data_IF_107078638928
#
_entry.id   IF_107078638928
#
_cell.length_a   1.000
_cell.length_b   1.000
_cell.length_c   1.000
_cell.angle_alpha   90.00
_cell.angle_beta   90.00
_cell.angle_gamma   90.00
#
_symmetry.space_group_name_H-M   'P 1'
#
loop_
_entity.id
_entity.type
_entity.pdbx_description
1 polymer ?
#
# COMPACT_ATOMS: atom_id res chain seq x y z
N UNK A 1 -22.09 1.52 -6.31
CA UNK A 1 -23.31 0.62 -6.02
C UNK A 1 -23.67 0.55 -4.70
N UNK A 2 -24.24 1.26 -3.43
CA UNK A 2 -24.57 1.22 -2.03
C UNK A 2 -24.46 -0.39 -1.77
N UNK A 3 -23.64 -0.55 -0.49
CA UNK A 3 -23.38 -1.77 0.21
C UNK A 3 -24.57 -1.65 1.35
N UNK A 4 -25.18 -2.53 1.96
CA UNK A 4 -26.33 -2.52 2.59
C UNK A 4 -25.87 -4.08 3.47
N UNK A 5 -25.31 -3.00 4.66
CA UNK A 5 -24.78 -3.81 5.68
C UNK A 5 -25.57 -3.96 7.17
N UNK A 6 -25.51 -5.15 8.07
CA UNK A 6 -26.66 -5.09 9.18
C UNK A 6 -25.59 -4.09 10.74
N UNK A 7 -26.01 -3.47 11.19
CA UNK A 7 -25.15 -2.88 11.92
C UNK A 7 -25.25 -4.38 13.54
N UNK A 8 -23.71 -4.17 14.15
CA UNK A 8 -24.29 -5.61 15.02
C UNK A 8 -24.58 -5.39 16.69
N UNK A 9 -24.59 -3.92 16.46
CA UNK A 9 -25.07 -3.00 18.07
C UNK A 9 -26.79 -2.98 17.77
N UNK A 10 -27.43 -2.42 16.72
CA UNK A 10 -29.03 -2.58 16.86
C UNK A 10 -29.45 -2.85 15.89
N UNK A 11 -28.95 -3.74 15.08
CA UNK A 11 -29.17 -4.39 13.94
C UNK A 11 -30.15 -3.95 12.90
N UNK A 12 -29.96 -2.64 13.09
CA UNK A 12 -30.77 -1.58 11.64
C UNK A 12 -29.58 -2.10 10.52
N UNK A 13 -30.68 -1.80 9.74
CA UNK A 13 -29.55 -1.83 7.92
C UNK A 13 -29.04 -0.21 7.76
N UNK A 14 -27.65 -0.54 7.74
CA UNK A 14 -27.39 0.48 7.25
C UNK A 14 -26.62 0.24 5.65
N UNK A 15 -26.91 1.96 4.98
CA UNK A 15 -26.58 1.59 3.58
C UNK A 15 -25.51 2.99 3.34
N UNK A 16 -24.62 1.76 3.21
CA UNK A 16 -23.08 2.89 3.31
C UNK A 16 -22.27 2.53 1.65
N UNK A 17 -22.03 3.84 1.30
CA UNK A 17 -21.21 3.62 0.45
C UNK A 17 -19.93 3.09 -0.04
N UNK A 18 -19.48 2.45 -1.02
CA UNK A 18 -18.66 1.53 -1.38
C UNK A 18 -17.04 2.41 -0.81
N UNK A 19 -16.84 3.80 -0.96
CA UNK A 19 -16.17 4.32 -0.35
C UNK A 19 -15.30 3.75 1.05
N UNK A 20 -16.38 3.10 1.69
CA UNK A 20 -16.21 2.98 3.10
C UNK A 20 -15.96 1.38 3.17
N UNK A 21 -15.88 0.90 2.26
CA UNK A 21 -15.56 -0.87 1.63
C UNK A 21 -14.17 -1.49 2.84
N UNK A 22 -13.82 -1.75 3.30
CA UNK A 22 -13.11 -2.29 4.15
C UNK A 22 -12.73 -1.31 5.16
N UNK A 23 -13.40 -0.37 5.69
CA UNK A 23 -13.72 0.63 6.57
C UNK A 23 -13.89 0.43 7.43
N UNK A 24 -13.71 1.32 8.76
CA UNK A 24 -14.86 1.19 9.98
C UNK A 24 -15.42 2.72 9.94
N UNK A 25 -17.06 2.46 9.67
CA UNK A 25 -17.92 3.64 9.78
C UNK A 25 -18.69 3.03 11.25
N UNK A 26 -19.53 4.38 11.99
CA UNK A 26 -20.04 4.69 12.59
C UNK A 26 -21.52 4.54 12.88
N UNK A 27 -22.10 3.68 13.21
CA UNK A 27 -23.75 3.56 13.12
C UNK A 27 -24.49 4.52 13.60
N UNK A 28 -25.15 5.19 12.88
CA UNK A 28 -26.37 6.77 12.76
C UNK A 28 -26.85 5.99 14.24
N UNK A 29 -27.34 5.60 14.15
CA UNK A 29 -28.36 5.11 15.45
C UNK A 29 -27.59 4.63 16.99
N UNK A 30 -27.00 4.19 17.04
CA UNK A 30 -26.33 3.33 18.23
C UNK A 30 -24.64 4.12 18.05
N UNK A 31 -24.18 4.21 17.42
CA UNK A 31 -22.97 5.06 17.56
C UNK A 31 -21.42 3.79 17.47
N UNK A 32 -22.27 2.65 17.63
CA UNK A 32 -21.14 1.25 17.23
C UNK A 32 -20.34 1.37 15.71
N UNK A 33 -19.27 0.67 16.56
CA UNK A 33 -18.52 0.88 14.84
C UNK A 33 -18.00 -0.36 14.23
N UNK A 34 -19.13 -0.96 13.38
CA UNK A 34 -19.02 -1.67 12.17
C UNK A 34 -18.10 -1.68 11.19
N UNK A 35 -17.82 -3.04 11.19
CA UNK A 35 -16.50 -3.17 10.12
C UNK A 35 -17.33 -3.32 8.94
N UNK A 36 -16.63 -2.54 7.70
CA UNK A 36 -17.73 -2.99 6.58
C UNK A 36 -16.76 -4.14 5.68
N UNK A 37 -17.75 -5.20 5.83
CA UNK A 37 -17.06 -6.09 4.56
C UNK A 37 -16.31 -5.48 3.82
N UNK A 38 -14.66 -6.03 2.86
CA UNK A 38 -14.34 -5.15 1.87
C UNK A 38 -14.85 -6.13 0.74
N UNK A 39 -15.04 -5.37 -0.27
CA UNK A 39 -15.64 -6.22 -1.27
C UNK A 39 -14.39 -6.69 -2.24
N UNK A 40 -14.26 -8.10 -1.83
CA UNK A 40 -13.45 -8.56 -2.56
C UNK A 40 -13.55 -9.42 -3.77
N UNK A 41 -12.81 -8.94 -5.23
CA UNK A 41 -12.83 -9.20 -6.04
C UNK A 41 -11.82 -10.15 -6.74
N UNK A 42 -11.97 -11.77 -7.87
CA UNK A 42 -11.19 -12.13 -8.01
C UNK A 42 -11.57 -12.10 -9.82
N UNK A 43 -10.09 -11.68 -10.68
CA UNK A 43 -9.94 -11.37 -11.94
C UNK A 43 -9.18 -12.61 -12.35
N UNK A 44 -9.89 -13.23 -13.24
CA UNK A 44 -9.79 -14.71 -14.08
C UNK A 44 -9.08 -13.41 -15.89
N UNK A 45 -7.93 -13.61 -15.94
CA UNK A 45 -7.43 -13.40 -17.56
C UNK A 45 -7.96 -14.00 -18.39
N UNK A 46 -7.44 -14.09 -20.15
CA UNK A 46 -8.17 -14.54 -20.90
C UNK A 46 -7.06 -15.93 -21.13
N UNK A 47 -5.89 -15.77 -20.36
CA UNK A 47 -4.66 -16.69 -20.45
C UNK A 47 -5.27 -17.91 -19.38
N UNK A 48 -6.25 -17.69 -18.87
CA UNK A 48 -6.75 -18.70 -17.26
C UNK A 48 -6.38 -18.23 -16.18
N UNK A 49 -5.32 -17.06 -15.78
CA UNK A 49 -4.89 -16.87 -14.92
C UNK A 49 -5.87 -16.27 -13.48
N UNK A 50 -5.90 -16.75 -12.74
CA UNK A 50 -6.38 -16.28 -11.05
C UNK A 50 -5.90 -15.49 -10.45
N UNK A 51 -6.42 -14.16 -10.18
CA UNK A 51 -5.81 -13.41 -9.42
C UNK A 51 -6.93 -12.67 -8.19
N UNK A 52 -6.51 -13.10 -6.73
CA UNK A 52 -7.47 -12.90 -5.94
C UNK A 52 -6.96 -12.96 -4.88
N UNK A 53 -7.68 -12.48 -3.21
CA UNK A 53 -8.71 -11.39 -3.47
C UNK A 53 -8.00 -10.02 -3.58
N UNK A 54 -9.05 -9.25 -4.28
CA UNK A 54 -8.56 -8.18 -4.81
C UNK A 54 -9.60 -6.74 -4.50
N UNK A 55 -9.24 -5.95 -3.63
CA UNK A 55 -10.02 -4.74 -3.19
C UNK A 55 -10.67 -4.40 -4.50
N UNK A 56 -11.85 -3.71 -4.74
CA UNK A 56 -13.06 -3.02 -5.81
C UNK A 56 -11.89 -1.85 -6.19
N UNK A 57 -11.10 -0.83 -5.57
CA UNK A 57 -10.79 0.11 -5.65
C UNK A 57 -8.85 -0.14 -6.29
N UNK A 58 -8.71 -1.44 -6.18
CA UNK A 58 -7.15 -1.71 -6.45
C UNK A 58 -7.69 -2.45 -8.06
N UNK A 59 -9.02 -2.88 -8.28
CA UNK A 59 -9.80 -3.65 -9.57
C UNK A 59 -9.72 -2.07 -10.47
N UNK A 60 -9.77 -1.28 -10.18
CA UNK A 60 -10.38 0.42 -10.76
C UNK A 60 -9.03 0.82 -11.15
N UNK A 61 -7.88 0.73 -10.25
CA UNK A 61 -6.91 1.06 -10.65
C UNK A 61 -6.16 0.22 -12.00
N UNK A 62 -6.47 -1.16 -11.48
CA UNK A 62 -6.09 -1.53 -12.67
C UNK A 62 -6.77 -1.94 -14.45
N UNK A 63 -7.92 -1.30 -14.33
CA UNK A 63 -8.76 -1.18 -15.23
C UNK A 63 -8.25 0.31 -15.62
N UNK A 64 -7.86 1.44 -14.90
CA UNK A 64 -7.09 2.59 -15.39
C UNK A 64 -5.69 2.59 -15.95
N UNK A 65 -4.94 1.66 -15.71
CA UNK A 65 -3.67 1.43 -16.01
C UNK A 65 -4.17 0.84 -17.78
N UNK A 66 -5.39 -0.23 -17.69
CA UNK A 66 -5.43 -0.53 -19.45
C UNK A 66 -5.22 -1.80 -19.02
N UNK A 67 -4.82 -2.61 -17.69
CA UNK A 67 -4.60 -4.23 -17.56
C UNK A 67 -5.61 -4.87 -17.04
N UNK A 68 -6.86 -4.56 -17.52
CA UNK A 68 -7.96 -4.87 -17.53
C UNK A 68 -9.23 -4.92 -18.95
N UNK A 69 -8.76 -6.21 -19.57
CA UNK A 69 -9.58 -5.79 -20.91
C UNK A 69 -10.78 -6.29 -20.91
N UNK A 70 -11.58 -6.17 -22.23
CA UNK A 70 -13.14 -6.55 -22.43
C UNK A 70 -13.34 -8.24 -21.88
N UNK A 71 -12.36 -9.21 -22.41
CA UNK A 71 -12.56 -10.41 -22.55
C UNK A 71 -12.22 -10.68 -21.18
N UNK A 72 -11.53 -10.41 -19.97
CA UNK A 72 -11.27 -10.30 -18.25
C UNK A 72 -12.73 -10.76 -18.04
N UNK A 73 -12.42 -11.75 -17.16
CA UNK A 73 -13.93 -12.29 -16.30
C UNK A 73 -13.41 -12.03 -14.70
N UNK A 74 -14.25 -11.11 -14.07
CA UNK A 74 -14.80 -11.06 -12.39
C UNK A 74 -15.46 -12.03 -11.77
N UNK A 75 -15.17 -12.09 -10.18
CA UNK A 75 -16.29 -12.92 -9.69
C UNK A 75 -15.99 -12.06 -8.24
N UNK A 76 -16.88 -11.46 -8.01
CA UNK A 76 -17.51 -10.72 -6.60
C UNK A 76 -17.17 -12.39 -5.65
N UNK A 77 -16.60 -11.37 -4.55
CA UNK A 77 -17.17 -12.38 -3.16
C UNK A 77 -18.53 -12.85 -2.92
N UNK A 78 -18.78 -14.15 -3.00
CA UNK A 78 -19.79 -14.54 -2.68
C UNK A 78 -21.01 -14.14 -3.97
N UNK A 79 -20.97 -13.92 -5.01
CA UNK A 79 -21.41 -14.44 -6.15
C UNK A 79 -21.19 -15.58 -6.90
N UNK A 80 -22.16 -16.62 -7.22
CA UNK A 80 -21.82 -17.63 -7.78
C UNK A 80 -21.29 -17.87 -9.35
N UNK A 81 -21.75 -16.61 -10.38
CA UNK A 81 -21.30 -16.49 -11.60
C UNK A 81 -20.37 -15.40 -11.77
N UNK A 82 -19.78 -16.01 -12.55
CA UNK A 82 -18.20 -14.87 -13.23
C UNK A 82 -18.93 -13.57 -14.42
N UNK A 83 -18.15 -12.58 -13.92
CA UNK A 83 -18.91 -11.68 -15.15
C UNK A 83 -18.33 -10.82 -15.54
N UNK A 84 -18.30 -10.87 -16.93
CA UNK A 84 -17.50 -10.27 -18.00
C UNK A 84 -17.13 -9.09 -17.55
N UNK A 85 -15.72 -8.48 -17.99
CA UNK A 85 -15.55 -6.95 -17.28
C UNK A 85 -15.99 -5.73 -17.90
N UNK A 86 -16.26 -6.09 -19.11
CA UNK A 86 -16.95 -4.89 -20.16
C UNK A 86 -18.58 -4.87 -19.37
N UNK A 87 -19.17 -5.81 -18.75
CA UNK A 87 -20.50 -5.54 -17.81
C UNK A 87 -20.80 -5.09 -16.92
N UNK A 88 -18.88 -5.33 -16.24
CA UNK A 88 -19.08 -4.84 -14.94
C UNK A 88 -18.38 -3.01 -15.30
N UNK A 89 -17.57 -2.27 -16.18
CA UNK A 89 -16.95 -1.73 -16.68
C UNK A 89 -17.79 -1.22 -18.14
N UNK A 90 -18.69 -0.42 -18.25
CA UNK A 90 -19.17 -0.36 -19.52
C UNK A 90 -18.70 0.58 -20.48
N UNK A 91 -17.29 1.02 -20.25
CA UNK A 91 -16.39 1.87 -20.82
C UNK A 91 -15.64 0.98 -21.69
N UNK A 92 -15.35 -0.34 -21.07
CA UNK A 92 -14.87 -1.34 -21.85
C UNK A 92 -15.47 -1.63 -23.39
N UNK A 93 -16.65 -1.68 -23.47
CA UNK A 93 -17.67 -2.00 -24.47
C UNK A 93 -17.98 -0.82 -25.76
N UNK A 94 -17.56 0.41 -25.22
CA UNK A 94 -17.21 1.27 -26.00
C UNK A 94 -16.34 1.62 -26.89
N UNK A 95 -15.03 0.98 -26.72
CA UNK A 95 -13.51 1.70 -27.44
C UNK A 95 -13.64 0.46 -27.97
N UNK A 96 -14.55 -0.93 -27.91
CA UNK A 96 -13.93 -1.67 -28.66
C UNK A 96 -14.63 -2.65 -29.89
N UNK A 97 -15.64 -1.14 -30.58
CA UNK A 97 -16.15 -1.25 -31.90
C UNK A 97 -14.76 -0.83 -32.54
N UNK A 98 -14.20 -2.17 -33.48
CA UNK A 98 -13.13 -2.02 -34.11
C UNK A 98 -13.64 -1.11 -35.18
N UNK A 99 -12.81 -0.11 -35.61
CA UNK A 99 -13.00 0.00 -36.64
C UNK A 99 -11.99 -0.30 -37.75
N UNK A 100 -13.00 -1.35 -38.31
CA UNK A 100 -12.61 -2.33 -39.27
C UNK A 100 -12.40 -1.59 -40.63
N UNK A 101 -11.29 -0.79 -40.04
CA UNK A 101 -10.40 -0.12 -41.24
C UNK A 101 -9.89 -1.53 -42.39
N UNK A 102 -10.44 -2.37 -43.13
CA UNK A 102 -10.33 -3.09 -43.93
C UNK A 102 -9.30 -2.30 -44.85
N UNK A 103 -7.55 -2.60 -44.60
CA UNK A 103 -6.88 -1.86 -46.23
C UNK A 103 -7.76 -2.15 -47.20
N UNK A 104 -7.94 -1.31 -47.87
CA UNK A 104 -8.32 -1.51 -49.43
C UNK A 104 -7.53 -2.12 -49.92
N UNK A 105 -7.83 -2.86 -50.86
CA UNK A 105 -6.61 -4.45 -51.55
C UNK A 105 -5.75 -3.40 -52.29
N UNK A 106 -5.16 -2.33 -52.08
CA UNK A 106 -3.95 -1.73 -53.20
C UNK A 106 -3.62 -2.17 -54.06
N UNK A 107 -3.77 -2.42 -55.23
CA UNK A 107 -3.37 -3.57 -56.20
C UNK A 107 -1.77 -3.55 -56.37
N UNK A 108 -1.38 -5.11 -55.95
CA UNK A 108 -0.07 -5.34 -56.01
C UNK A 108 -0.07 -5.31 -57.78
N UNK A 109 0.91 -4.87 -58.15
CA UNK A 109 1.59 -4.71 -59.92
C UNK A 109 2.02 -5.92 -59.65
N UNK A 110 1.93 -7.42 -60.67
CA UNK A 110 2.71 -8.20 -60.75
C UNK A 110 4.23 -8.25 -61.11
N UNK A 111 5.28 -8.46 -60.79
CA UNK A 111 6.86 -8.36 -61.08
C UNK A 111 7.26 -10.14 -60.42
N UNK A 112 6.79 -10.66 -61.57
CA UNK A 112 8.50 -11.13 -62.36
C UNK A 112 8.68 -12.71 -61.02
N UNK A 113 8.67 -14.06 -61.78
CA UNK A 113 8.70 -15.59 -60.63
C UNK A 113 10.55 -15.75 -60.99
N UNK A 114 10.70 -15.38 -59.35
CA UNK A 114 12.40 -16.03 -59.52
C UNK A 114 12.72 -17.20 -58.50
N UNK A 115 13.05 -18.12 -58.91
CA UNK A 115 12.60 -19.25 -58.50
C UNK A 115 13.87 -19.84 -57.24
N UNK A 116 13.01 -20.21 -55.96
CA UNK A 116 13.18 -20.94 -54.85
C UNK A 116 14.65 -21.13 -54.34
N UNK A 117 14.49 -20.32 -53.15
CA UNK A 117 15.60 -20.97 -51.77
C UNK A 117 14.98 -21.22 -50.36
N UNK A 118 14.89 -22.57 -50.31
CA UNK A 118 14.54 -22.73 -48.90
C UNK A 118 15.03 -23.01 -48.38
N UNK A 119 15.58 -22.02 -47.01
CA UNK A 119 16.31 -22.37 -45.94
C UNK A 119 15.48 -23.40 -44.86
N UNK A 120 16.68 -25.30 -45.36
CA UNK A 120 15.67 -26.04 -43.97
C UNK A 120 16.54 -25.51 -42.80
N UNK A 121 15.74 -25.46 -41.66
CA UNK A 121 15.83 -25.13 -40.34
C UNK A 121 15.85 -26.75 -39.98
N UNK A 122 16.85 -27.64 -39.68
CA UNK A 122 16.84 -28.32 -38.79
C UNK A 122 16.65 -28.30 -37.53
N UNK A 123 15.96 -28.79 -36.75
CA UNK A 123 15.55 -27.97 -35.15
C UNK A 123 15.87 -30.23 -34.54
N UNK A 124 17.34 -30.01 -34.20
CA UNK A 124 17.68 -30.95 -33.66
C UNK A 124 16.22 -31.51 -32.87
N UNK A 125 16.50 -32.86 -32.58
CA UNK A 125 15.57 -33.83 -31.27
C UNK A 125 16.54 -33.60 -30.10
N UNK A 126 16.52 -32.63 -29.23
CA UNK A 126 17.07 -32.53 -27.97
C UNK A 126 16.55 -33.08 -26.55
N UNK A 127 17.13 -34.22 -26.36
CA UNK A 127 16.50 -35.30 -25.30
C UNK A 127 16.10 -34.41 -24.13
N UNK A 128 14.79 -34.89 -23.39
CA UNK A 128 14.53 -34.62 -21.80
C UNK A 128 15.26 -35.46 -20.85
N UNK A 129 15.61 -34.95 -19.79
CA UNK A 129 15.48 -35.83 -18.80
C UNK A 129 15.21 -34.93 -17.45
N UNK A 130 14.41 -35.80 -16.82
CA UNK A 130 14.06 -35.75 -15.34
C UNK A 130 14.43 -34.72 -14.31
N UNK A 131 13.06 -34.54 -13.43
CA UNK A 131 12.51 -34.82 -12.46
C UNK A 131 14.32 -34.24 -11.54
N UNK A 132 14.08 -33.53 -10.37
CA UNK A 132 14.77 -33.45 -9.04
C UNK A 132 13.79 -32.51 -8.31
N UNK A 133 12.98 -32.84 -7.45
CA UNK A 133 12.42 -32.81 -5.89
C UNK A 133 12.30 -31.26 -5.18
N UNK A 134 10.98 -31.63 -4.55
CA UNK A 134 10.18 -30.70 -3.72
C UNK A 134 11.14 -31.02 -2.49
N UNK A 135 11.52 -30.46 -1.51
CA UNK A 135 11.44 -29.94 -0.08
C UNK A 135 9.90 -29.82 0.82
N UNK A 136 9.14 -30.95 1.37
CA UNK A 136 8.21 -31.01 2.43
C UNK A 136 8.43 -30.01 3.76
N UNK A 137 7.35 -29.41 3.98
CA UNK A 137 7.11 -29.46 5.22
C UNK A 137 6.87 -29.88 6.57
N UNK A 138 7.83 -29.63 7.75
CA UNK A 138 7.71 -30.38 8.92
C UNK A 138 8.04 -29.76 9.90
N UNK A 139 7.40 -29.65 11.01
CA UNK A 139 7.32 -29.48 12.53
C UNK A 139 8.01 -28.37 13.23
N UNK A 140 6.79 -27.31 13.96
CA UNK A 140 6.64 -27.97 15.13
C UNK A 140 7.28 -27.21 16.32
N UNK A 141 6.23 -26.35 16.83
CA UNK A 141 6.82 -25.64 18.18
C UNK A 141 6.02 -23.94 18.36
N UNK A 142 4.69 -24.16 18.66
CA UNK A 142 4.71 -24.15 20.75
C UNK A 142 4.99 -22.50 21.01
N UNK A 143 3.77 -22.12 21.60
CA UNK A 143 3.90 -20.81 22.67
C UNK A 143 4.36 -19.43 22.43
N UNK A 144 3.31 -18.28 22.60
CA UNK A 144 2.96 -17.60 23.93
C UNK A 144 2.01 -16.47 23.67
N UNK A 145 0.95 -16.57 23.79
CA UNK A 145 0.01 -15.47 23.63
C UNK A 145 0.14 -15.03 24.73
N UNK A 146 0.66 -13.74 24.67
CA UNK A 146 0.57 -12.67 25.53
C UNK A 146 -0.42 -11.66 25.33
N UNK A 147 -1.66 -12.12 26.68
CA UNK A 147 -2.41 -11.17 26.93
C UNK A 147 -2.30 -9.72 27.32
N UNK A 148 -2.18 -8.77 26.37
CA UNK A 148 -2.03 -7.34 27.57
C UNK A 148 -3.10 -6.29 27.78
N UNK A 149 -3.70 -7.33 28.92
CA UNK A 149 -5.09 -6.19 29.65
C UNK A 149 -4.32 -5.39 30.00
N UNK A 150 -5.71 -4.08 29.13
CA UNK A 150 -5.57 -2.53 29.62
C UNK A 150 -5.91 -2.77 31.37
N UNK A 151 -5.45 -2.39 32.38
CA UNK A 151 -5.92 -2.03 33.87
C UNK A 151 -7.04 -0.58 33.67
N UNK A 152 -8.23 -0.98 33.94
CA UNK A 152 -9.17 -0.10 34.47
C UNK A 152 -9.12 0.00 35.68
N UNK A 153 -8.33 1.54 35.76
CA UNK A 153 -8.67 1.68 37.72
C UNK A 153 -9.70 2.75 37.38
N UNK A 154 -10.43 2.89 39.10
CA UNK A 154 -11.61 3.78 39.16
C UNK A 154 -11.61 4.83 39.62
N UNK A 155 -12.62 5.46 39.72
CA UNK A 155 -13.24 6.48 39.70
C UNK A 155 -12.44 7.83 40.86
N UNK A 156 -12.98 8.83 41.21
CA UNK A 156 -12.81 9.83 42.37
C UNK A 156 -13.25 10.79 42.04
N UNK A 157 -14.33 11.69 42.48
CA UNK A 157 -15.18 12.01 41.99
C UNK A 157 -15.18 13.59 42.28
N UNK A 158 -15.32 14.65 42.49
CA UNK A 158 -15.33 15.66 42.78
C UNK A 158 -17.04 16.57 42.52
N UNK A 159 -17.90 16.48 43.66
CA UNK A 159 -18.99 17.03 43.09
C UNK A 159 -19.54 18.53 43.21
N UNK A 160 -20.23 19.42 42.26
CA UNK A 160 -20.60 20.35 42.54
C UNK A 160 -22.38 20.84 42.37
N UNK A 161 -23.25 20.77 43.35
CA UNK A 161 -24.41 21.04 43.12
C UNK A 161 -24.43 22.52 43.82
N UNK A 162 -25.86 23.28 44.08
CA UNK A 162 -27.03 23.49 42.72
C UNK A 162 -27.62 24.92 42.41
N UNK A 163 -28.11 24.93 41.54
CA UNK A 163 -29.11 26.44 41.62
C UNK A 163 -29.07 26.72 40.37
N UNK A 164 -30.21 27.31 39.98
CA UNK A 164 -30.59 28.00 38.91
C UNK A 164 -31.95 27.76 38.00
N UNK A 165 -32.97 27.87 39.29
CA UNK A 165 -34.05 27.90 37.95
C UNK A 165 -34.37 29.79 37.90
N UNK A 166 -34.34 29.82 36.60
CA UNK A 166 -35.49 30.63 35.67
C UNK A 166 -36.13 30.55 35.16
N UNK A 167 -37.51 30.84 34.43
CA UNK A 167 -38.35 30.44 33.06
C UNK A 167 -38.52 31.29 32.74
N UNK A 168 -38.20 31.33 30.85
CA UNK A 168 -38.40 32.29 30.21
C UNK A 168 -38.05 32.18 28.64
N UNK A 169 -39.73 31.80 28.60
CA UNK A 169 -39.93 31.25 27.13
C UNK A 169 -39.83 32.39 25.98
N UNK A 170 -38.65 31.55 24.94
CA UNK A 170 -39.13 32.33 23.83
C UNK A 170 -39.14 31.05 22.88
N UNK A 171 -40.27 30.78 22.25
CA UNK A 171 -40.83 30.13 21.55
C UNK A 171 -40.06 30.62 19.61
N UNK A 172 -38.92 29.74 19.30
CA UNK A 172 -38.64 29.49 18.36
C UNK A 172 -39.06 28.47 17.57
N UNK A 173 -40.09 28.67 16.72
CA UNK A 173 -41.05 27.87 15.67
C UNK A 173 -40.44 27.04 14.96
N UNK A 174 -41.10 26.02 14.34
CA UNK A 174 -40.46 25.01 14.36
C UNK A 174 -40.37 25.60 12.85
N UNK A 175 -39.56 24.42 11.14
CA UNK A 175 -39.95 23.97 10.10
C UNK A 175 -39.36 25.02 8.75
N UNK A 176 -38.12 24.76 9.11
CA UNK A 176 -37.27 24.23 7.89
C UNK A 176 -36.51 23.44 8.11
N UNK A 177 -36.38 22.47 6.88
CA UNK A 177 -35.43 21.75 7.12
C UNK A 177 -33.91 21.96 6.40
N UNK A 178 -32.97 22.65 7.27
CA UNK A 178 -31.74 23.15 7.21
C UNK A 178 -31.45 21.92 6.45
N UNK A 179 -31.18 21.43 5.47
CA UNK A 179 -30.28 20.73 4.53
C UNK A 179 -28.78 21.62 4.60
N UNK A 180 -28.16 20.88 5.59
CA UNK A 180 -26.80 21.15 5.26
C UNK A 180 -26.25 20.52 4.58
N UNK A 181 -25.47 21.25 3.83
CA UNK A 181 -24.89 20.81 2.33
C UNK A 181 -23.51 20.58 3.43
N UNK A 182 -23.37 19.60 4.03
CA UNK A 182 -21.91 18.89 4.67
C UNK A 182 -20.87 19.47 3.26
N UNK A 183 -20.58 20.40 2.93
CA UNK A 183 -19.43 20.93 1.79
C UNK A 183 -18.53 19.16 2.67
N UNK A 184 -18.63 18.14 2.38
CA UNK A 184 -17.45 17.31 2.17
C UNK A 184 -17.04 17.61 0.80
N UNK A 185 -15.87 18.43 0.81
CA UNK A 185 -15.16 18.55 -0.11
C UNK A 185 -14.36 17.48 -0.09
N UNK A 186 -14.32 17.00 -1.14
CA UNK A 186 -13.90 15.70 -1.99
C UNK A 186 -12.22 16.51 -1.38
N UNK A 187 -11.27 15.69 -0.23
CA UNK A 187 -9.98 16.04 0.52
C UNK A 187 -9.45 15.51 -0.61
N UNK A 188 -9.57 15.34 -1.31
CA UNK A 188 -8.33 14.89 -2.45
C UNK A 188 -7.00 15.09 -2.21
N UNK A 189 -6.77 14.07 -1.18
CA UNK A 189 -5.39 13.53 -1.25
C UNK A 189 -4.52 14.43 -2.41
N UNK A 190 -3.80 15.48 -1.69
CA UNK A 190 -2.90 16.05 -2.67
C UNK A 190 -1.60 15.07 -2.41
N UNK A 191 -1.49 14.16 -3.08
CA UNK A 191 -0.21 13.48 -3.26
C UNK A 191 0.89 14.26 -3.46
N UNK A 192 1.54 14.62 -2.12
CA UNK A 192 2.93 15.65 -2.78
C UNK A 192 3.81 14.11 -3.33
N UNK A 193 4.04 14.52 -4.46
CA UNK A 193 5.14 13.67 -5.53
C UNK A 193 6.38 13.85 -4.58
N UNK A 194 7.07 14.62 -4.13
CA UNK A 194 8.27 14.85 -3.29
C UNK A 194 8.59 14.11 -2.23
N UNK A 195 7.49 13.91 -1.36
CA UNK A 195 7.65 12.52 -0.22
C UNK A 195 7.57 11.15 -1.01
N UNK A 196 6.93 10.82 -1.53
CA UNK A 196 7.81 9.37 -2.50
C UNK A 196 9.14 9.81 -2.91
N UNK A 197 9.23 10.32 -3.53
CA UNK A 197 11.00 11.07 -3.99
C UNK A 197 11.87 11.16 -3.06
N UNK A 198 11.64 11.18 -1.63
CA UNK A 198 12.65 11.16 -0.49
C UNK A 198 12.68 10.14 -0.09
N UNK A 199 11.76 9.18 0.08
CA UNK A 199 11.35 7.88 0.42
C UNK A 199 12.53 7.06 -0.79
N UNK A 200 12.31 6.95 -2.09
CA UNK A 200 13.26 6.64 -2.54
C UNK A 200 14.86 6.70 -2.78
N UNK A 201 15.51 8.05 -2.46
CA UNK A 201 16.42 8.62 -1.93
C UNK A 201 17.01 7.62 -1.04
N UNK A 202 16.23 7.93 0.38
CA UNK A 202 16.71 7.06 1.38
C UNK A 202 17.38 5.47 1.23
N UNK A 203 16.05 4.77 0.77
CA UNK A 203 16.34 3.74 0.22
C UNK A 203 17.53 3.29 -0.95
N UNK A 204 18.01 4.01 -1.68
CA UNK A 204 19.36 4.14 -2.59
C UNK A 204 20.77 4.90 -1.71
N UNK A 205 20.48 5.74 -0.89
CA UNK A 205 21.24 5.79 -0.07
C UNK A 205 21.81 4.96 0.82
N UNK A 206 20.80 4.42 1.70
CA UNK A 206 21.00 2.87 2.52
C UNK A 206 21.62 1.99 1.94
N UNK A 207 21.49 1.87 0.56
CA UNK A 207 22.28 0.48 -0.14
C UNK A 207 23.58 0.56 -0.43
N UNK A 208 23.73 2.47 -0.81
CA UNK A 208 25.54 2.67 -0.88
C UNK A 208 26.09 2.74 0.30
N UNK A 209 25.58 3.05 1.25
CA UNK A 209 26.37 3.00 2.22
C UNK A 209 27.02 1.23 2.57
N UNK A 210 25.71 0.76 2.36
CA UNK A 210 26.15 -0.85 2.91
C UNK A 210 27.04 -1.65 1.89
N UNK A 211 26.88 -1.09 0.49
CA UNK A 211 28.21 -1.23 -0.63
C UNK A 211 29.35 -0.86 -0.27
N UNK A 212 29.61 0.76 0.34
CA UNK A 212 30.68 1.10 0.48
C UNK A 212 31.08 0.57 1.87
N UNK A 213 30.64 0.04 3.12
CA UNK A 213 30.46 -0.81 3.96
C UNK A 213 31.30 -1.86 3.79
N UNK A 214 30.66 -2.68 2.76
CA UNK A 214 31.51 -4.14 2.03
C UNK A 214 32.71 -4.30 2.05
N UNK A 215 32.79 -2.75 1.28
CA UNK A 215 34.48 -2.37 0.05
C UNK A 215 35.12 -2.27 1.12
N UNK A 216 34.79 -1.42 1.72
CA UNK A 216 36.05 -1.54 3.25
C UNK A 216 36.14 -3.08 4.07
N UNK A 217 35.58 -2.95 4.58
CA UNK A 217 35.69 -4.80 4.72
C UNK A 217 36.74 -5.80 3.95
N UNK A 218 36.45 -5.83 2.31
CA UNK A 218 37.32 -6.64 1.66
C UNK A 218 38.73 -5.86 1.65
N UNK A 219 38.91 -4.50 1.66
CA UNK A 219 39.91 -3.54 1.73
C UNK A 219 41.02 -4.42 3.19
N UNK A 220 39.98 -4.05 3.97
CA UNK A 220 40.63 -4.70 5.47
C UNK A 220 41.26 -5.95 5.05
N UNK A 221 40.50 -7.07 4.81
CA UNK A 221 40.85 -8.40 4.34
C UNK A 221 41.98 -8.56 3.49
N UNK A 222 42.48 -7.68 2.61
CA UNK A 222 43.38 -7.65 2.21
C UNK A 222 44.78 -7.24 2.27
N UNK A 223 44.25 -6.23 2.93
CA UNK A 223 45.34 -5.76 3.49
C UNK A 223 46.03 -6.10 4.82
N UNK A 224 45.37 -6.85 5.31
CA UNK A 224 45.72 -7.90 6.88
C UNK A 224 45.82 -9.52 6.04
N UNK A 225 45.84 -10.14 4.93
CA UNK A 225 46.12 -11.83 4.12
C UNK A 225 47.48 -11.72 4.44
N UNK A 226 48.62 -10.75 3.62
CA UNK A 226 49.93 -10.82 3.57
C UNK A 226 50.79 -10.59 4.75
N UNK A 227 50.20 -9.93 5.59
CA UNK A 227 50.83 -9.75 7.03
C UNK A 227 50.60 -11.30 7.80
N UNK A 228 49.64 -11.84 7.54
CA UNK A 228 49.46 -13.71 8.10
C UNK A 228 50.60 -14.15 7.17
N UNK A 229 51.10 -14.21 6.25
CA UNK A 229 51.65 -14.83 5.25
C UNK A 229 53.37 -14.91 6.53
N UNK A 230 53.85 -13.52 7.03
CA UNK A 230 54.79 -13.46 7.59
C UNK A 230 55.23 -13.76 8.75
N UNK A 231 54.21 -14.62 9.55
CA UNK A 231 54.06 -14.56 10.96
C UNK A 231 54.45 -16.40 10.93
N UNK A 232 55.78 -16.58 11.19
CA UNK A 232 56.19 -17.81 12.02
C UNK A 232 56.15 -17.99 13.04
N UNK A 233 54.70 -18.35 13.72
CA UNK A 233 54.69 -18.95 15.36
C UNK A 233 53.25 -18.81 15.48
N UNK A 234 52.76 -19.61 16.65
CA UNK A 234 51.50 -19.58 17.20
C UNK A 234 51.13 -18.59 17.38
N UNK A 235 52.00 -17.84 18.11
CA UNK A 235 51.62 -16.63 18.83
C UNK A 235 51.02 -15.75 17.91
N UNK A 236 51.64 -15.50 17.02
CA UNK A 236 51.77 -14.80 15.70
C UNK A 236 50.87 -15.08 15.20
N UNK A 237 49.79 -15.89 15.11
CA UNK A 237 48.61 -16.70 14.44
C UNK A 237 47.73 -16.33 15.19
N UNK A 238 47.72 -16.58 16.49
CA UNK A 238 47.17 -15.80 17.55
C UNK A 238 46.35 -14.43 17.61
N UNK A 239 47.48 -13.93 17.58
CA UNK A 239 47.38 -12.11 17.59
C UNK A 239 46.82 -11.77 16.10
N UNK A 240 47.02 -12.42 15.04
CA UNK A 240 46.54 -12.13 13.53
C UNK A 240 44.75 -12.27 13.97
N UNK A 241 44.57 -13.64 14.62
CA UNK A 241 43.19 -13.74 14.64
C UNK A 241 42.28 -12.97 15.56
N UNK A 242 42.93 -12.18 16.61
CA UNK A 242 42.36 -11.24 17.39
C UNK A 242 42.21 -9.78 17.05
N UNK A 243 43.09 -10.03 15.31
CA UNK A 243 43.25 -8.43 15.17
C UNK A 243 42.59 -8.26 14.05
N UNK A 244 41.34 -9.64 13.07
CA UNK A 244 40.85 -9.91 12.20
C UNK A 244 39.54 -9.87 12.89
N UNK A 245 39.69 -10.37 14.41
CA UNK A 245 37.84 -10.41 14.71
C UNK A 245 37.47 -9.09 14.49
N UNK A 246 38.62 -8.35 15.99
CA UNK A 246 38.30 -7.32 16.26
C UNK A 246 38.16 -5.57 14.96
N UNK A 247 38.63 -6.15 14.02
CA UNK A 247 38.61 -5.22 13.00
C UNK A 247 37.25 -5.99 12.29
N UNK A 248 36.66 -6.85 12.05
CA UNK A 248 35.35 -7.39 11.18
C UNK A 248 34.28 -7.00 12.37
N UNK A 249 34.55 -7.05 13.60
CA UNK A 249 33.50 -6.94 14.75
C UNK A 249 33.32 -5.45 14.85
N UNK A 250 34.15 -4.10 14.32
CA UNK A 250 33.89 -2.91 14.41
C UNK A 250 33.46 -2.81 13.23
N UNK A 251 33.74 -3.32 12.27
CA UNK A 251 32.96 -2.61 10.75
C UNK A 251 31.39 -2.86 10.99
N UNK A 252 31.11 -4.27 11.70
CA UNK A 252 29.69 -4.61 11.97
C UNK A 252 28.76 -4.12 12.74
N UNK A 253 30.12 -3.64 13.88
CA UNK A 253 29.42 -2.76 14.83
C UNK A 253 28.66 -1.12 14.43
N UNK A 254 29.73 -0.44 13.48
CA UNK A 254 29.94 0.66 12.53
C UNK A 254 28.60 0.79 11.60
N UNK A 255 28.75 -0.29 10.80
CA UNK A 255 27.24 -0.51 9.91
C UNK A 255 26.25 -0.39 10.42
N UNK A 256 26.09 -1.57 11.47
CA UNK A 256 24.99 -1.75 12.58
C UNK A 256 24.34 -0.08 12.74
N UNK A 257 25.71 0.21 13.12
CA UNK A 257 24.66 1.66 14.17
C UNK A 257 24.76 2.49 13.05
N UNK A 258 25.11 2.66 11.87
CA UNK A 258 25.02 3.74 10.92
C UNK A 258 23.74 3.05 10.49
N UNK A 259 22.82 2.04 10.03
CA UNK A 259 21.67 1.43 9.62
C UNK A 259 20.82 2.41 10.48
N UNK A 260 20.69 1.94 11.74
CA UNK A 260 20.04 2.20 12.92
C UNK A 260 19.63 4.14 12.75
N UNK A 261 20.80 4.37 12.93
CA UNK A 261 21.06 6.18 13.02
C UNK A 261 20.14 6.59 11.50
N UNK A 262 20.46 6.16 10.69
CA UNK A 262 19.63 6.29 9.18
C UNK A 262 18.30 6.25 9.57
N UNK A 263 17.83 5.09 10.13
CA UNK A 263 16.22 4.83 10.39
C UNK A 263 16.28 5.42 11.82
N UNK A 264 16.08 6.13 12.35
CA UNK A 264 15.88 6.81 13.11
C UNK A 264 16.00 8.52 12.58
N UNK A 265 16.36 8.58 11.64
CA UNK A 265 16.64 9.98 10.87
C UNK A 265 15.80 10.10 9.90
N UNK A 266 15.24 9.10 9.45
CA UNK A 266 14.03 8.49 8.65
C UNK A 266 12.85 9.05 9.31
N UNK A 267 12.68 8.23 10.39
CA UNK A 267 11.23 8.65 11.43
C UNK A 267 11.45 10.15 11.96
N UNK A 268 12.41 10.45 11.88
CA UNK A 268 12.07 11.96 13.16
C UNK A 268 11.89 13.17 11.61
N UNK A 269 12.16 13.00 10.31
CA UNK A 269 11.88 13.60 9.29
C UNK A 269 10.07 13.25 9.21
N UNK A 270 10.08 12.06 8.99
CA UNK A 270 8.23 12.04 8.82
C UNK A 270 7.83 12.47 9.91
N UNK A 271 8.30 12.37 11.47
CA UNK A 271 7.19 13.03 12.19
C UNK A 271 7.13 14.73 11.92
N UNK A 272 8.53 15.01 11.50
CA UNK A 272 8.76 16.53 11.54
C UNK A 272 7.59 17.25 9.84
N UNK A 273 7.33 16.35 9.22
CA UNK A 273 6.05 16.37 7.87
C UNK A 273 5.01 16.47 8.64
N UNK A 274 4.44 15.51 9.61
CA UNK A 274 3.48 15.46 10.18
C UNK A 274 3.03 16.68 10.62
N UNK A 275 4.19 17.07 12.03
CA UNK A 275 4.05 18.31 12.35
C UNK A 275 3.60 19.78 11.59
N UNK A 276 4.23 19.82 10.32
CA UNK A 276 4.46 20.78 8.93
C UNK A 276 3.02 20.78 8.40
N UNK A 277 2.33 19.45 8.41
CA UNK A 277 1.10 19.41 7.82
C UNK A 277 -0.07 19.79 8.82
N UNK A 278 0.23 19.69 10.14
CA UNK A 278 -0.79 19.70 10.93
C UNK A 278 -0.87 21.40 11.31
N UNK A 279 0.39 22.24 11.32
CA UNK A 279 0.29 23.48 11.54
C UNK A 279 -0.31 24.06 10.12
N UNK A 280 -0.20 23.68 9.27
CA UNK A 280 -0.69 23.92 8.22
C UNK A 280 -2.51 24.21 8.18
N UNK A 281 -2.90 22.97 8.51
CA UNK A 281 -3.78 23.02 8.86
C UNK A 281 -4.92 23.88 9.50
N UNK A 282 -3.95 24.00 11.22
CA UNK A 282 -4.51 24.66 12.51
C UNK A 282 -4.44 26.14 11.91
N UNK A 283 -3.33 26.34 11.08
CA UNK A 283 -3.92 28.39 10.33
C UNK A 283 -4.60 28.18 9.32
N UNK A 284 -5.23 27.42 8.64
CA UNK A 284 -6.32 27.53 7.70
C UNK A 284 -7.27 27.65 8.14
N UNK A 285 -7.29 26.46 9.05
CA UNK A 285 -8.73 26.50 10.25
C UNK A 285 -9.17 28.06 10.89
N UNK A 286 -7.95 28.38 11.62
CA UNK A 286 -8.10 29.91 11.87
C UNK A 286 -8.65 31.18 11.24
N UNK A 287 -7.80 31.33 9.92
CA UNK A 287 -8.02 31.83 9.07
C UNK A 287 -9.96 31.79 8.24
N UNK A 288 -10.15 30.49 8.54
CA UNK A 288 -11.61 30.15 7.68
C UNK A 288 -12.25 31.45 9.03
N UNK A 289 -12.17 30.86 10.66
CA UNK A 289 -12.97 31.35 11.67
C UNK A 289 -12.87 33.18 11.77
N UNK A 290 -11.73 33.71 10.87
CA UNK A 290 -11.62 35.09 10.76
C UNK A 290 -12.25 35.34 9.91
N UNK A 291 -12.88 34.54 8.70
CA UNK A 291 -13.90 35.30 7.74
C UNK A 291 -14.72 35.01 8.46
N UNK A 292 -15.13 34.54 9.13
CA UNK A 292 -17.00 34.02 9.55
C UNK A 292 -16.98 35.38 10.22
N UNK A 293 -16.31 35.85 11.07
CA UNK A 293 -16.33 37.08 12.07
C UNK A 293 -16.67 38.14 11.26
N UNK A 294 -15.74 38.07 10.69
CA UNK A 294 -15.81 39.26 9.49
C UNK A 294 -17.21 39.55 8.56
N UNK A 295 -17.86 38.33 8.28
CA UNK A 295 -18.65 38.45 8.00
C UNK A 295 -20.31 38.43 8.76
N UNK A 296 -19.71 37.94 9.86
CA UNK A 296 -21.31 38.67 10.92
C UNK A 296 -21.37 39.95 11.17
N UNK A 297 -20.58 41.02 10.56
CA UNK A 297 -20.14 42.54 11.04
C UNK A 297 -21.17 42.91 10.70
N UNK A 298 -21.05 42.94 8.86
CA UNK A 298 -21.56 43.62 7.71
C UNK A 298 -23.42 43.26 7.95
#
# INVERSE_FOLDING_TARGET
MPIDLVCSGCQNKLRVGDQNAGKRVRCPKCQAVVEVPADAWYLKTPDGEDYGPVPRTELDEWFNEGRITAECQLLREGSDQWQWASAVYSQLGQSSSPAESTPSPGAFNPVGPGPAETPKFDFGAGKSPATVVAPTNAGAAAASTSQFSFGSTPATGAAVAPGGSSPGGFAFDAGGPVVGSSAGGDFRQRTYPAAMTAQTMYRVFGWAALVVGLLATVGVIFMTLPMLAMSDGALGMIGALLTMLFGVFWVVLYTAISVITLWFLADAIRMLMDIQSNTHRSSHALQQLQQHFRSDEK
#
